data_IF_922725715736
#
_entry.id   IF_922725715736
#
_cell.length_a   1.000
_cell.length_b   1.000
_cell.length_c   1.000
_cell.angle_alpha   90.00
_cell.angle_beta   90.00
_cell.angle_gamma   90.00
#
_symmetry.space_group_name_H-M   'P 1'
#
loop_
_entity.id
_entity.type
_entity.pdbx_description
1 polymer ?
#
# COMPACT_ATOMS: atom_id res chain seq x y z
N UNK A 1 -23.61 -12.30 1.83
CA UNK A 1 -23.19 -11.60 2.58
C UNK A 1 -23.34 -9.88 2.33
N UNK A 2 -23.95 -9.04 3.39
CA UNK A 2 -24.41 -7.85 2.93
C UNK A 2 -23.31 -6.73 2.98
N UNK A 3 -24.03 -5.45 2.76
CA UNK A 3 -22.75 -4.19 2.19
C UNK A 3 -22.45 -4.11 3.68
N UNK A 4 -23.45 -4.01 4.69
CA UNK A 4 -23.09 -3.35 5.93
C UNK A 4 -21.74 -4.38 6.85
N UNK A 5 -22.32 -5.18 6.66
CA UNK A 5 -21.33 -6.62 7.18
C UNK A 5 -20.04 -6.56 6.04
N UNK A 6 -19.63 -6.72 5.14
CA UNK A 6 -18.69 -6.37 4.43
C UNK A 6 -17.16 -5.42 4.79
N UNK A 7 -18.58 -4.34 5.15
CA UNK A 7 -17.63 -2.80 5.49
C UNK A 7 -16.96 -3.02 6.74
N UNK A 8 -18.39 -3.55 7.70
CA UNK A 8 -17.38 -3.89 9.58
C UNK A 8 -16.28 -4.76 9.14
N UNK A 9 -16.73 -5.91 8.45
CA UNK A 9 -14.70 -6.71 8.32
C UNK A 9 -13.69 -5.95 7.97
N UNK A 10 -14.58 -5.16 6.81
CA UNK A 10 -12.77 -4.89 6.32
C UNK A 10 -12.54 -3.60 7.18
N UNK A 11 -13.27 -3.15 8.07
CA UNK A 11 -13.04 -1.84 8.83
C UNK A 11 -12.14 -2.63 9.91
N UNK A 12 -12.83 -3.49 10.45
CA UNK A 12 -12.37 -4.65 11.77
C UNK A 12 -10.64 -5.03 10.99
N UNK A 13 -10.52 -5.50 9.99
CA UNK A 13 -9.06 -5.74 9.02
C UNK A 13 -7.89 -4.12 9.48
N UNK A 14 -8.53 -3.65 9.12
CA UNK A 14 -7.75 -2.47 8.80
C UNK A 14 -7.43 -1.78 10.75
N UNK A 15 -8.25 -1.74 11.43
CA UNK A 15 -7.86 -1.34 12.80
C UNK A 15 -6.80 -2.66 13.29
N UNK A 16 -7.00 -3.60 13.02
CA UNK A 16 -6.28 -4.88 14.10
C UNK A 16 -4.63 -5.03 13.02
N UNK A 17 -4.11 -4.91 11.70
CA UNK A 17 -3.67 -5.73 10.46
C UNK A 17 -2.72 -4.15 9.86
N UNK A 18 -3.84 -3.21 9.80
CA UNK A 18 -2.87 -1.68 9.41
C UNK A 18 -2.25 -1.11 10.71
N UNK A 19 -3.75 -0.37 11.49
CA UNK A 19 -3.34 0.73 12.16
C UNK A 19 -2.47 0.17 13.86
N UNK A 20 -3.13 -0.84 14.17
CA UNK A 20 -2.42 -0.95 15.36
C UNK A 20 -1.18 -1.60 15.05
N UNK A 21 -0.72 -2.30 14.00
CA UNK A 21 0.33 -3.14 13.91
C UNK A 21 1.15 -2.07 13.55
N UNK A 22 0.96 -0.51 12.82
CA UNK A 22 1.95 0.14 12.29
C UNK A 22 2.31 0.76 13.56
N UNK A 23 1.70 1.00 14.98
CA UNK A 23 1.75 1.00 16.31
C UNK A 23 2.67 0.81 16.66
N UNK A 24 2.49 -0.69 16.75
CA UNK A 24 3.23 -1.34 17.51
C UNK A 24 4.82 -1.90 16.91
N UNK A 25 4.87 -1.53 15.45
CA UNK A 25 6.15 -2.00 14.67
C UNK A 25 6.90 -0.21 15.20
N UNK A 26 6.10 0.91 14.86
CA UNK A 26 6.60 2.03 15.07
C UNK A 26 7.12 1.96 16.68
N UNK A 27 6.82 1.90 17.35
CA UNK A 27 7.41 1.36 18.90
C UNK A 27 8.67 0.68 19.03
N UNK A 28 8.38 -0.60 18.65
CA UNK A 28 9.41 -1.63 18.85
C UNK A 28 10.23 -2.20 17.50
N UNK A 29 10.30 -2.16 16.27
CA UNK A 29 11.01 -2.22 15.51
C UNK A 29 11.68 -0.66 15.08
N UNK A 30 11.12 0.11 15.05
CA UNK A 30 11.13 1.32 13.98
C UNK A 30 12.22 2.76 14.34
N UNK A 31 12.03 2.18 16.14
CA UNK A 31 12.56 2.54 17.04
C UNK A 31 14.01 2.28 17.24
N UNK A 32 14.50 1.25 16.76
CA UNK A 32 15.85 0.25 16.46
C UNK A 32 16.78 0.64 15.64
N UNK A 33 18.05 1.48 16.38
CA UNK A 33 19.03 1.64 15.15
C UNK A 33 19.70 0.73 14.42
N UNK A 34 19.36 -0.33 15.27
CA UNK A 34 20.01 -1.61 13.79
C UNK A 34 19.43 -1.98 12.61
N UNK A 35 17.97 -1.41 12.35
CA UNK A 35 17.32 -1.14 11.73
C UNK A 35 16.76 -0.63 10.43
N UNK A 36 17.98 0.82 10.38
CA UNK A 36 18.74 1.70 9.66
C UNK A 36 19.88 1.66 8.77
N UNK A 37 20.00 1.56 7.63
CA UNK A 37 21.11 1.86 6.93
C UNK A 37 21.13 3.64 6.59
N UNK A 38 22.01 3.76 7.46
CA UNK A 38 22.56 5.23 7.71
C UNK A 38 23.82 5.98 6.71
N UNK A 39 23.35 6.81 5.58
CA UNK A 39 24.32 7.88 5.35
C UNK A 39 24.80 9.11 6.14
N UNK A 40 26.01 8.71 7.06
CA UNK A 40 26.26 9.54 7.91
C UNK A 40 26.48 11.13 7.18
N UNK A 41 26.36 11.35 6.21
CA UNK A 41 26.79 12.96 5.56
C UNK A 41 25.30 13.69 5.52
N UNK A 42 24.10 12.39 5.13
CA UNK A 42 22.95 12.88 4.68
C UNK A 42 22.52 13.32 6.28
N UNK A 43 22.52 12.25 7.38
CA UNK A 43 21.67 12.51 8.51
C UNK A 43 22.91 13.55 9.57
N UNK A 44 23.87 13.88 9.24
CA UNK A 44 24.32 14.42 9.86
C UNK A 44 23.53 16.19 9.44
N UNK A 45 23.44 16.60 8.19
CA UNK A 45 22.62 17.34 7.45
C UNK A 45 21.45 17.48 7.92
N UNK A 46 20.61 16.29 7.97
CA UNK A 46 18.88 16.42 8.13
C UNK A 46 18.49 16.79 9.97
N UNK A 47 19.81 16.44 10.83
CA UNK A 47 19.74 16.57 12.03
C UNK A 47 20.26 18.35 11.81
N UNK A 48 20.95 19.16 11.98
CA UNK A 48 21.14 20.26 11.60
C UNK A 48 20.16 20.78 11.30
N UNK A 49 19.30 20.37 9.88
CA UNK A 49 17.48 20.71 9.22
C UNK A 49 17.02 21.01 10.47
N UNK A 50 16.77 20.21 11.54
CA UNK A 50 15.42 19.65 12.21
C UNK A 50 15.80 20.25 13.47
N UNK A 51 16.99 20.07 14.20
CA UNK A 51 17.19 20.78 15.46
C UNK A 51 18.05 21.92 15.39
N UNK A 52 18.74 22.70 14.09
CA UNK A 52 20.19 23.56 14.36
C UNK A 52 21.21 23.15 14.80
N UNK A 53 21.34 22.42 15.33
CA UNK A 53 22.78 21.09 15.73
C UNK A 53 22.65 19.42 15.40
N UNK A 54 24.14 19.01 15.36
CA UNK A 54 24.06 17.80 15.06
C UNK A 54 23.71 17.22 16.59
N UNK A 55 22.70 16.41 16.64
CA UNK A 55 22.72 16.10 18.03
C UNK A 55 22.06 14.46 18.04
N UNK A 56 21.79 13.52 19.22
CA UNK A 56 20.94 12.39 18.96
C UNK A 56 20.13 12.82 18.56
N UNK A 57 19.21 13.74 19.12
CA UNK A 57 17.45 14.20 18.95
C UNK A 57 17.20 14.40 17.22
N UNK A 58 18.23 15.25 16.92
CA UNK A 58 17.73 15.13 15.24
C UNK A 58 17.96 14.23 14.02
N UNK A 59 19.16 13.13 14.87
CA UNK A 59 19.59 12.15 13.87
C UNK A 59 18.42 11.37 14.28
N UNK A 60 17.78 11.10 15.51
CA UNK A 60 16.62 10.18 15.66
C UNK A 60 15.11 10.71 14.89
N UNK A 61 15.12 11.84 15.09
CA UNK A 61 14.10 12.89 14.19
C UNK A 61 14.17 11.99 12.43
N UNK A 62 15.65 12.69 12.00
CA UNK A 62 15.81 12.47 10.90
C UNK A 62 15.01 10.80 10.01
N UNK A 63 15.92 9.83 11.10
CA UNK A 63 15.62 8.72 10.52
C UNK A 63 13.97 7.86 10.84
N UNK A 64 13.29 7.94 12.35
CA UNK A 64 12.47 7.88 12.61
C UNK A 64 11.17 8.39 11.46
N UNK A 65 10.97 9.93 11.52
CA UNK A 65 10.14 10.34 11.38
C UNK A 65 9.41 10.22 9.03
N UNK A 66 11.11 9.83 8.41
CA UNK A 66 10.43 9.28 7.14
C UNK A 66 10.06 8.04 6.97
N UNK A 67 10.85 6.75 8.10
CA UNK A 67 10.16 5.44 8.05
C UNK A 67 8.87 5.06 8.55
N UNK A 68 8.40 5.89 9.51
CA UNK A 68 7.40 5.78 10.39
C UNK A 68 5.94 6.05 9.60
N UNK A 69 5.93 7.76 9.09
CA UNK A 69 5.51 8.56 8.00
C UNK A 69 5.59 8.22 6.84
N UNK A 70 6.42 7.53 6.49
CA UNK A 70 6.04 7.20 5.04
C UNK A 70 6.47 5.59 4.97
N UNK A 71 7.35 5.15 4.43
CA UNK A 71 8.28 3.69 4.21
C UNK A 71 7.21 2.66 4.77
N UNK A 72 6.96 2.61 6.02
CA UNK A 72 6.60 1.46 7.04
C UNK A 72 5.29 1.46 6.78
N UNK A 73 4.49 2.70 6.94
CA UNK A 73 3.18 2.33 6.83
C UNK A 73 2.55 2.05 4.93
N UNK A 74 3.39 2.84 4.51
CA UNK A 74 2.54 2.42 3.15
C UNK A 74 3.59 0.85 2.49
N UNK A 75 4.15 0.71 2.99
CA UNK A 75 4.33 -1.14 2.36
C UNK A 75 3.92 -1.76 3.06
N UNK A 76 3.35 -1.84 4.53
CA UNK A 76 2.14 -2.68 5.43
C UNK A 76 1.11 -2.51 4.61
N UNK A 77 0.29 -1.00 4.34
CA UNK A 77 -0.77 -1.45 3.58
C UNK A 77 -0.90 -1.71 2.37
N UNK A 78 0.22 -1.48 1.98
CA UNK A 78 0.33 -2.36 0.26
C UNK A 78 0.12 -3.96 0.34
N UNK A 79 1.19 -4.80 1.09
CA UNK A 79 0.91 -5.99 1.64
C UNK A 79 -1.00 -6.30 2.30
N UNK A 80 -0.91 -5.46 3.15
CA UNK A 80 -2.18 -5.76 3.52
C UNK A 80 -3.12 -6.22 3.06
N UNK A 81 -3.74 -4.85 3.09
CA UNK A 81 -4.53 -4.69 1.67
C UNK A 81 -4.74 -5.80 0.94
N UNK A 82 -3.57 -6.59 -0.04
CA UNK A 82 -3.51 -7.83 -1.10
C UNK A 82 -3.84 -9.15 -0.01
N UNK A 83 -3.84 -9.09 1.33
CA UNK A 83 -3.93 -10.18 1.76
C UNK A 83 -5.66 -10.02 2.32
N UNK A 84 -5.85 -8.43 2.43
CA UNK A 84 -7.34 -8.66 3.01
C UNK A 84 -8.26 -9.10 1.65
N UNK A 85 -7.83 -8.98 0.62
CA UNK A 85 -8.50 -9.53 -0.75
C UNK A 85 -9.14 -10.88 -0.32
N UNK A 86 -8.22 -11.64 0.03
CA UNK A 86 -8.07 -13.40 0.51
C UNK A 86 -8.60 -13.74 1.06
N UNK A 87 -8.43 -12.78 2.61
CA UNK A 87 -8.71 -13.22 3.89
C UNK A 87 -10.53 -13.37 3.69
N UNK A 88 -11.07 -12.35 2.97
CA UNK A 88 -12.95 -11.80 3.56
C UNK A 88 -13.05 -12.38 2.48
N UNK A 89 -12.50 -13.07 1.05
CA UNK A 89 -12.78 -13.65 -0.13
C UNK A 89 -13.82 -12.50 -0.79
N UNK A 90 -12.99 -11.13 -1.17
CA UNK A 90 -12.91 -10.66 -1.87
C UNK A 90 -12.45 -10.63 -3.31
N UNK A 91 -11.86 -11.27 -2.98
CA UNK A 91 -10.79 -12.33 -4.60
C UNK A 91 -9.79 -13.32 -4.23
N UNK A 92 -9.73 -14.44 -4.93
CA UNK A 92 -9.22 -15.27 -4.76
C UNK A 92 -7.09 -14.62 -4.81
N UNK A 93 -6.18 -15.23 -4.16
CA UNK A 93 -4.66 -15.12 -5.07
C UNK A 93 -4.21 -15.62 -6.03
N UNK A 94 -4.25 -14.59 -6.57
CA UNK A 94 -3.72 -15.33 -8.25
C UNK A 94 -2.80 -16.06 -8.62
N UNK A 95 -2.59 -17.28 -9.09
CA UNK A 95 -1.46 -18.14 -9.77
C UNK A 95 -0.70 -17.83 -10.65
N UNK A 96 -1.32 -16.68 -11.01
CA UNK A 96 -0.62 -16.04 -11.85
C UNK A 96 0.71 -15.40 -11.96
N UNK A 97 1.71 -15.25 -12.56
CA UNK A 97 2.71 -14.88 -12.44
C UNK A 97 2.69 -13.16 -12.37
N UNK A 98 2.44 -12.80 -11.29
CA UNK A 98 2.35 -11.04 -11.12
C UNK A 98 1.40 -10.16 -11.00
N UNK A 99 -0.03 -11.15 -11.58
CA UNK A 99 -1.14 -10.79 -10.70
C UNK A 99 -1.19 -11.19 -9.51
N UNK A 100 -2.19 -9.86 -8.72
CA UNK A 100 -2.01 -10.26 -7.17
C UNK A 100 -3.25 -10.92 -6.85
N UNK A 101 -4.54 -10.64 -7.38
CA UNK A 101 -5.44 -11.12 -7.07
C UNK A 101 -6.50 -11.41 -8.34
N UNK A 102 -7.46 -12.56 -8.70
CA UNK A 102 -8.60 -13.19 -9.20
C UNK A 102 -9.92 -12.43 -8.44
N UNK A 103 -10.87 -12.24 -9.70
CA UNK A 103 -11.86 -12.02 -8.98
C UNK A 103 -13.05 -12.34 -10.00
N UNK A 104 -14.43 -12.44 -9.75
CA UNK A 104 -15.51 -12.40 -11.06
C UNK A 104 -16.31 -10.81 -10.49
N UNK A 105 -15.93 -9.59 -11.28
CA UNK A 105 -16.24 -8.55 -11.44
C UNK A 105 -17.91 -8.87 -11.59
N UNK A 106 -18.62 -7.93 -10.49
CA UNK A 106 -19.86 -8.14 -10.49
C UNK A 106 -20.49 -7.17 -11.24
N UNK A 107 -20.38 -6.36 -12.14
CA UNK A 107 -20.94 -5.78 -12.99
C UNK A 107 -20.80 -6.30 -14.56
N UNK A 108 -20.06 -7.17 -15.00
CA UNK A 108 -20.09 -7.92 -16.16
C UNK A 108 -20.01 -8.73 -16.23
N UNK A 109 -19.78 -10.26 -14.89
CA UNK A 109 -19.43 -11.65 -14.65
C UNK A 109 -18.46 -12.34 -15.22
N UNK A 110 -17.15 -11.23 -15.73
CA UNK A 110 -16.15 -11.59 -16.06
C UNK A 110 -14.93 -12.00 -14.83
N UNK A 111 -14.31 -12.66 -15.39
CA UNK A 111 -12.79 -13.33 -14.19
C UNK A 111 -12.31 -11.98 -14.64
N UNK A 112 -11.83 -11.36 -13.71
CA UNK A 112 -10.52 -10.61 -13.90
C UNK A 112 -8.77 -11.14 -13.20
N UNK A 113 -7.99 -10.64 -13.56
CA UNK A 113 -7.17 -11.03 -13.46
C UNK A 113 -6.32 -9.53 -13.07
N UNK A 114 -6.21 -9.35 -11.87
CA UNK A 114 -5.63 -7.72 -10.99
C UNK A 114 -4.78 -7.73 -10.64
N UNK A 115 -3.78 -6.91 -11.07
CA UNK A 115 -2.63 -6.16 -10.24
C UNK A 115 -2.69 -5.05 -9.48
N UNK A 116 -2.72 -5.39 -8.31
CA UNK A 116 -3.31 -4.22 -7.39
C UNK A 116 -1.99 -3.11 -7.02
N UNK A 117 -2.98 -1.81 -7.19
CA UNK A 117 -1.59 -0.57 -6.75
C UNK A 117 -2.35 0.15 -5.89
N UNK A 118 -1.69 1.13 -4.70
CA UNK A 118 -2.54 1.56 -3.40
C UNK A 118 -2.81 2.79 -4.15
N UNK A 119 -2.46 3.53 -5.23
CA UNK A 119 -2.84 4.79 -5.46
C UNK A 119 -2.39 5.31 -7.09
N UNK A 120 -3.04 6.80 -6.90
CA UNK A 120 -2.05 6.52 -8.86
C UNK A 120 -1.27 7.27 -9.07
N UNK A 121 -0.64 7.27 -8.79
CA UNK A 121 1.22 7.82 -8.68
C UNK A 121 1.98 6.59 -8.23
N UNK A 122 1.69 5.71 -8.21
CA UNK A 122 2.56 4.38 -7.39
C UNK A 122 3.25 3.90 -8.28
N UNK A 123 3.59 3.87 -9.67
CA UNK A 123 4.37 3.41 -10.61
C UNK A 123 5.43 4.75 -10.96
N UNK A 124 6.09 3.67 -12.23
CA UNK A 124 7.34 5.16 -12.83
C UNK A 124 6.61 4.34 -14.37
N UNK A 125 8.20 5.50 -15.12
CA UNK A 125 7.79 5.14 -16.49
C UNK A 125 8.50 3.42 -16.90
N UNK A 126 9.56 3.52 -15.96
CA UNK A 126 10.15 2.09 -16.42
C UNK A 126 9.30 0.80 -16.15
N UNK A 127 7.84 0.96 -15.18
CA UNK A 127 6.72 -0.21 -14.73
C UNK A 127 6.10 -0.50 -15.93
N UNK A 128 6.06 0.42 -16.77
CA UNK A 128 4.56 0.77 -17.58
C UNK A 128 4.79 -0.14 -18.55
N UNK A 129 6.00 -0.32 -19.43
CA UNK A 129 6.57 -0.88 -20.44
C UNK A 129 6.15 -3.11 -20.14
N UNK A 130 7.08 -2.92 -18.79
CA UNK A 130 7.46 -4.05 -18.10
C UNK A 130 5.97 -4.69 -18.22
N UNK A 131 5.03 -4.03 -17.61
CA UNK A 131 3.24 -4.43 -17.08
C UNK A 131 2.98 -5.09 -18.24
N UNK A 132 3.23 -4.38 -19.38
CA UNK A 132 1.55 -4.48 -20.59
C UNK A 132 2.33 -5.58 -21.01
N UNK A 133 3.56 -5.63 -21.17
CA UNK A 133 4.82 -7.00 -21.80
C UNK A 133 4.24 -8.01 -21.19
N UNK A 134 4.17 -8.01 -20.17
CA UNK A 134 4.04 -9.24 -18.88
C UNK A 134 2.24 -9.40 -19.05
N UNK A 135 1.32 -8.16 -19.29
CA UNK A 135 -0.05 -8.76 -19.20
C UNK A 135 -0.27 -9.83 -20.54
N UNK A 136 0.20 -8.84 -21.89
CA UNK A 136 -0.03 -9.19 -23.15
C UNK A 136 0.55 -10.90 -23.36
N UNK A 137 1.77 -11.00 -22.75
CA UNK A 137 2.63 -12.18 -22.85
C UNK A 137 1.57 -13.47 -22.31
N UNK A 138 1.17 -13.25 -20.80
CA UNK A 138 0.29 -14.10 -20.07
C UNK A 138 -0.95 -14.51 -21.10
N UNK A 139 -1.66 -13.29 -21.27
CA UNK A 139 -3.09 -13.86 -22.77
C UNK A 139 -2.53 -14.32 -23.77
N UNK A 140 -1.38 -14.07 -24.16
CA UNK A 140 -1.17 -14.95 -25.39
C UNK A 140 -1.27 -16.41 -25.29
N UNK A 141 -0.03 -16.72 -23.92
CA UNK A 141 -0.03 -18.67 -23.42
C UNK A 141 -0.89 -18.86 -23.24
N UNK A 142 -2.07 -17.94 -22.75
CA UNK A 142 -3.23 -18.78 -22.30
C UNK A 142 -4.12 -18.63 -23.76
N UNK A 143 -4.14 -18.48 -24.22
CA UNK A 143 -5.19 -18.24 -25.78
C UNK A 143 -4.43 -19.97 -26.56
N UNK A 144 -3.01 -19.62 -26.73
CA UNK A 144 -2.39 -20.72 -27.57
C UNK A 144 -2.45 -22.03 -26.52
N UNK A 145 -2.59 -22.21 -25.40
CA UNK A 145 -3.16 -23.77 -24.33
C UNK A 145 -4.56 -23.80 -24.44
N UNK A 146 -5.42 -23.02 -25.36
CA UNK A 146 -6.85 -23.27 -24.78
C UNK A 146 -7.19 -23.03 -23.26
N UNK A 147 -6.10 -22.68 -22.47
CA UNK A 147 -6.89 -23.03 -21.24
C UNK A 147 -7.61 -21.71 -20.37
N UNK A 148 -7.73 -20.88 -21.30
CA UNK A 148 -9.50 -20.14 -21.11
C UNK A 148 -10.16 -19.80 -22.33
N UNK A 149 -11.22 -20.41 -22.63
CA UNK A 149 -11.74 -19.44 -23.76
C UNK A 149 -12.45 -18.28 -23.54
N UNK A 150 -11.90 -17.46 -24.65
CA UNK A 150 -12.56 -16.18 -24.53
C UNK A 150 -12.08 -15.22 -23.72
N UNK A 151 -10.68 -15.26 -23.55
CA UNK A 151 -10.14 -14.30 -22.73
C UNK A 151 -9.54 -13.15 -23.17
N UNK A 152 -10.12 -11.81 -22.66
CA UNK A 152 -9.66 -10.86 -23.37
C UNK A 152 -8.63 -9.97 -22.73
N UNK A 153 -7.74 -8.17 -23.16
CA UNK A 153 -7.37 -8.13 -22.54
C UNK A 153 -7.88 -6.85 -22.05
N UNK A 154 -8.97 -7.00 -21.38
CA UNK A 154 -9.93 -6.41 -20.68
C UNK A 154 -9.94 -7.40 -19.67
N UNK A 155 -9.83 -8.59 -19.36
CA UNK A 155 -9.69 -9.04 -18.26
C UNK A 155 -8.69 -9.08 -17.24
N UNK A 156 -7.38 -8.45 -17.97
CA UNK A 156 -6.38 -8.53 -17.28
C UNK A 156 -6.70 -6.66 -16.78
N UNK A 157 -6.25 -5.84 -15.46
CA UNK A 157 -6.62 -4.92 -15.06
C UNK A 157 -5.58 -4.76 -14.16
N UNK A 158 -5.34 -3.61 -14.06
CA UNK A 158 -4.78 -3.21 -13.00
C UNK A 158 -5.70 -1.80 -11.82
N UNK A 159 -5.97 -2.67 -10.90
CA UNK A 159 -7.05 -2.34 -9.38
C UNK A 159 -5.86 -1.35 -8.69
N UNK A 160 -6.69 0.65 -8.85
CA UNK A 160 -6.07 1.18 -8.19
C UNK A 160 -6.68 1.41 -7.06
N UNK A 161 -6.58 1.39 -5.53
CA UNK A 161 -7.47 1.46 -4.50
C UNK A 161 -8.50 2.77 -3.89
N UNK A 162 -7.69 3.63 -4.19
CA UNK A 162 -8.03 5.07 -3.66
C UNK A 162 -7.38 6.34 -5.00
N UNK A 163 -8.58 7.68 -5.23
CA UNK A 163 -7.92 8.41 -5.61
C UNK A 163 -9.39 8.16 -6.75
N UNK A 164 -9.34 9.53 -7.73
CA UNK A 164 -10.11 10.00 -8.29
C UNK A 164 -9.50 9.41 -10.28
N UNK A 165 -10.14 9.17 -11.08
CA UNK A 165 -9.84 9.35 -13.01
C UNK A 165 -8.61 10.28 -13.24
N UNK A 166 -9.36 11.72 -12.63
CA UNK A 166 -8.42 12.40 -12.84
C UNK A 166 -6.53 12.83 -12.58
N UNK A 167 -6.99 12.28 -11.11
CA UNK A 167 -5.66 11.99 -10.89
C UNK A 167 -4.70 10.97 -11.22
N UNK A 168 -4.94 9.86 -12.18
CA UNK A 168 -4.40 9.10 -12.69
C UNK A 168 -3.27 9.50 -13.39
N UNK A 169 -1.87 9.24 -12.90
CA UNK A 169 -0.68 8.97 -14.26
C UNK A 169 -0.30 9.35 -15.20
N UNK A 170 0.53 9.74 -16.06
CA UNK A 170 0.32 9.68 -17.29
C UNK A 170 0.62 7.62 -18.15
N UNK A 171 1.39 7.50 -16.43
CA UNK A 171 2.11 5.93 -17.10
C UNK A 171 0.58 5.26 -16.85
N UNK A 172 -0.47 5.30 -16.32
CA UNK A 172 -1.47 4.59 -15.72
C UNK A 172 -2.46 4.80 -17.08
N UNK A 173 -2.43 6.26 -17.43
CA UNK A 173 -3.09 6.71 -18.85
C UNK A 173 -2.63 5.75 -20.03
N UNK A 174 -1.37 5.40 -20.19
CA UNK A 174 -0.53 4.83 -20.75
C UNK A 174 -1.11 3.00 -20.97
N UNK A 175 -1.23 2.96 -19.56
CA UNK A 175 -1.88 1.22 -19.63
C UNK A 175 -2.95 0.91 -20.26
N UNK A 176 -3.52 2.03 -19.52
CA UNK A 176 -5.57 2.04 -20.15
C UNK A 176 -5.81 1.53 -21.72
N UNK A 177 -5.06 2.18 -22.07
CA UNK A 177 -4.84 2.29 -23.54
C UNK A 177 -4.59 0.89 -24.20
N UNK A 178 -4.94 -0.58 -23.30
CA UNK A 178 -4.46 -1.97 -23.73
C UNK A 178 -4.90 -2.74 -22.60
N UNK A 179 -5.01 -2.01 -21.57
CA UNK A 179 -5.42 -3.13 -20.09
C UNK A 179 -5.89 -1.89 -19.13
N UNK A 180 -7.44 -2.41 -18.52
CA UNK A 180 -7.89 -1.12 -17.95
C UNK A 180 -7.40 -1.04 -16.38
N UNK A 181 -7.33 0.08 -16.37
CA UNK A 181 -7.08 0.91 -14.79
C UNK A 181 -8.26 1.16 -14.31
N UNK A 182 -8.44 0.32 -13.39
CA UNK A 182 -9.52 0.79 -12.69
C UNK A 182 -9.68 1.38 -11.29
N UNK A 183 -9.95 2.62 -11.16
CA UNK A 183 -9.69 3.20 -9.90
C UNK A 183 -10.80 3.60 -8.69
N UNK A 184 -10.42 3.64 -7.48
CA UNK A 184 -11.29 4.25 -6.12
C UNK A 184 -12.69 3.40 -6.31
N UNK A 185 -13.69 4.36 -6.25
CA UNK A 185 -15.04 4.07 -6.29
C UNK A 185 -15.14 2.76 -7.43
N UNK A 186 -14.95 3.09 -8.38
CA UNK A 186 -15.43 1.85 -9.93
C UNK A 186 -14.88 0.60 -9.16
N UNK A 187 -13.50 0.35 -8.94
CA UNK A 187 -12.59 -0.32 -8.88
C UNK A 187 -13.37 -1.37 -7.73
N UNK A 188 -13.73 -0.73 -6.48
CA UNK A 188 -14.61 -1.23 -5.18
C UNK A 188 -16.36 -2.17 -5.69
N UNK A 189 -16.83 -0.37 -7.06
CA UNK A 189 -18.04 -1.22 -7.03
C UNK A 189 -17.94 -2.68 -7.76
N UNK A 190 -17.00 -2.97 -8.52
CA UNK A 190 -16.78 -3.96 -9.46
C UNK A 190 -16.30 -5.41 -8.42
N UNK A 191 -15.74 -5.36 -7.38
CA UNK A 191 -15.42 -5.81 -6.36
C UNK A 191 -16.28 -6.64 -5.66
N UNK A 192 -17.23 -5.46 -5.46
CA UNK A 192 -18.22 -5.76 -4.22
C UNK A 192 -19.60 -5.78 -4.85
N UNK A 193 -19.91 -5.51 -6.20
CA UNK A 193 -21.30 -4.81 -7.00
C UNK A 193 -22.12 -3.71 -6.02
N UNK A 194 -21.47 -2.42 -5.29
CA UNK A 194 -21.77 -2.28 -4.43
C UNK A 194 -21.44 -0.47 -4.49
N UNK A 195 -22.93 0.07 -5.41
CA UNK A 195 -22.18 1.25 -6.25
C UNK A 195 -21.77 2.72 -5.28
N UNK A 196 -22.40 2.41 -3.86
CA UNK A 196 -21.48 3.86 -3.31
C UNK A 196 -20.83 2.98 -2.32
N UNK A 197 -19.96 1.65 -2.23
CA UNK A 197 -19.30 0.99 -0.94
C UNK A 197 -18.35 2.14 -0.74
N UNK A 198 -17.28 2.44 -1.74
CA UNK A 198 -16.42 2.90 -1.14
C UNK A 198 -16.25 4.71 -0.75
N UNK A 199 -17.03 5.27 -1.03
CA UNK A 199 -17.76 6.43 0.04
C UNK A 199 -18.09 5.69 1.59
N UNK A 200 -19.09 4.49 1.42
CA UNK A 200 -19.26 4.09 2.90
C UNK A 200 -18.53 3.62 3.52
N UNK A 201 -17.14 3.08 3.46
CA UNK A 201 -15.85 1.84 3.57
C UNK A 201 -15.25 3.79 4.47
N UNK A 202 -14.95 4.49 3.38
CA UNK A 202 -13.86 5.40 4.14
C UNK A 202 -14.74 6.54 5.39
N UNK A 203 -16.08 6.16 4.82
CA UNK A 203 -16.90 7.42 6.19
C UNK A 203 -16.51 6.32 7.65
N UNK A 204 -16.48 4.88 7.68
CA UNK A 204 -16.28 4.05 8.60
C UNK A 204 -15.58 4.30 8.93
N UNK A 205 -14.17 4.05 8.26
CA UNK A 205 -12.49 4.10 8.53
C UNK A 205 -12.15 5.41 9.57
N UNK A 206 -12.58 6.30 8.89
CA UNK A 206 -12.66 7.67 9.23
C UNK A 206 -12.83 7.95 10.74
N UNK A 207 -14.13 6.97 11.38
CA UNK A 207 -14.73 6.66 12.48
C UNK A 207 -13.71 5.94 13.43
N UNK A 208 -13.60 4.71 12.89
CA UNK A 208 -12.46 3.46 13.55
C UNK A 208 -11.18 4.52 13.74
N UNK A 209 -10.17 5.66 12.88
CA UNK A 209 -9.05 6.05 12.93
C UNK A 209 -9.63 7.50 14.15
N UNK A 210 -10.33 7.78 14.52
CA UNK A 210 -10.91 8.75 15.49
C UNK A 210 -10.43 8.05 17.30
N UNK A 211 -10.74 6.53 17.24
CA UNK A 211 -10.34 5.92 17.69
C UNK A 211 -9.56 4.96 18.12
N UNK A 212 -8.16 5.21 17.24
CA UNK A 212 -6.90 4.68 18.08
C UNK A 212 -6.29 5.02 18.53
N UNK A 213 -5.64 3.95 19.82
CA UNK A 213 -4.94 4.60 20.43
C UNK A 213 -3.24 4.92 19.78
N UNK A 214 -2.96 5.86 19.64
CA UNK A 214 -1.21 6.33 19.08
C UNK A 214 -0.49 5.87 20.06
N UNK A 215 -0.40 5.72 21.18
CA UNK A 215 0.39 5.48 22.39
C UNK A 215 1.64 6.70 22.26
N UNK A 216 1.44 7.53 21.74
CA UNK A 216 2.34 8.94 21.57
C UNK A 216 3.67 8.24 21.18
N UNK A 217 3.36 7.11 19.99
CA UNK A 217 4.07 6.55 19.23
C UNK A 217 5.55 7.46 18.73
N UNK A 218 5.30 8.51 18.52
CA UNK A 218 5.73 9.81 17.44
C UNK A 218 6.99 10.26 18.25
N UNK A 219 6.47 10.61 19.58
CA UNK A 219 7.64 10.89 20.98
C UNK A 219 8.05 9.42 21.36
N UNK A 220 7.41 8.79 21.82
CA UNK A 220 8.44 7.66 22.17
C UNK A 220 9.39 6.65 21.85
N UNK A 221 8.92 6.51 20.51
CA UNK A 221 9.57 5.94 19.82
C UNK A 221 10.58 6.58 19.26
N UNK A 222 11.07 8.02 19.15
CA UNK A 222 12.09 8.28 18.33
C UNK A 222 12.77 8.87 19.81
N UNK A 223 12.48 8.87 20.47
CA UNK A 223 13.31 9.23 22.21
C UNK A 223 14.04 8.02 22.05
N UNK A 224 13.00 6.84 22.24
CA UNK A 224 14.34 5.33 22.43
C UNK A 224 15.26 5.41 21.36
N UNK A 225 14.94 5.90 20.14
CA UNK A 225 15.92 5.68 19.08
C UNK A 225 16.72 6.95 19.35
N UNK A 226 16.73 7.75 19.89
CA UNK A 226 17.70 9.06 19.99
C UNK A 226 18.76 8.07 21.44
N UNK A 227 18.55 7.67 22.29
CA UNK A 227 19.08 6.85 23.69
C UNK A 227 19.87 6.02 22.85
N UNK A 228 19.12 5.26 21.99
CA UNK A 228 20.52 4.01 21.16
C UNK A 228 21.66 5.02 20.52
N UNK A 229 21.42 6.17 19.70
CA UNK A 229 22.04 6.81 19.20
C UNK A 229 23.26 7.31 19.83
N UNK A 230 22.55 7.77 20.59
CA UNK A 230 23.68 8.32 21.80
C UNK A 230 24.33 7.59 22.34
N UNK A 231 24.45 6.48 22.66
CA UNK A 231 25.66 5.40 22.84
C UNK A 231 25.94 4.99 22.12
N UNK A 232 25.79 4.64 20.67
CA UNK A 232 26.20 3.79 19.58
C UNK A 232 27.50 4.88 18.97
N UNK A 233 28.99 3.90 19.06
CA UNK A 233 30.02 4.30 18.37
C UNK A 233 29.77 4.83 17.02
N UNK A 234 28.71 4.64 16.21
CA UNK A 234 28.55 5.33 14.87
C UNK A 234 28.89 6.69 14.73
N UNK A 235 28.10 7.23 15.84
CA UNK A 235 28.45 8.65 15.62
C UNK A 235 29.45 9.25 16.58
N UNK A 236 29.31 10.44 15.95
CA UNK A 236 30.39 11.07 16.94
C UNK A 236 29.94 13.25 17.34
N UNK A 237 29.46 12.87 18.29
CA UNK A 237 28.82 14.18 18.71
C UNK A 237 29.54 15.19 19.43
N UNK A 238 31.27 14.94 19.33
CA UNK A 238 31.99 16.06 19.97
C UNK A 238 31.82 17.40 19.15
#
# INVERSE_FOLDING_TARGET
MTEKKLIKEIVDYFEENIFNNHVENSLKKNSKLKTYNINPIVVKYLSKVLEGAYTPEGVAKALYYPRVLGTSINTSFGTRIQNMFVELNLASGSLIKGMDIEFVDKIDDRKKWCQLKSGPNTINSEDVKPLIQKFTKTITLARTNNAFKGISNTDFIVGVLYGEPSELSMHYKTIDKTHPVIIGKEFWHRVTGFPNFYNKLVKELHKSINNVDTKNLINKGCDDLAKEIKSSPLFDFS
#
